data_IF_007043888014
#
_entry.id   IF_007043888014
#
_cell.length_a   1.000
_cell.length_b   1.000
_cell.length_c   1.000
_cell.angle_alpha   90.00
_cell.angle_beta   90.00
_cell.angle_gamma   90.00
#
_symmetry.space_group_name_H-M   'P 1'
#
loop_
_entity.id
_entity.type
_entity.pdbx_description
1 polymer ?
#
# COMPACT_ATOMS: atom_id res chain seq x y z
N UNK A 1 17.59 -13.86 -0.59
CA UNK A 1 16.84 -13.69 -2.01
C UNK A 1 16.31 -14.46 -2.32
N UNK A 2 15.29 -15.25 -1.98
CA UNK A 2 14.80 -16.34 -2.91
C UNK A 2 13.86 -16.17 -3.81
N UNK A 3 13.92 -16.34 -5.32
CA UNK A 3 12.99 -15.99 -6.00
C UNK A 3 12.39 -17.60 -6.92
N UNK A 4 11.14 -17.83 -6.55
CA UNK A 4 10.38 -18.72 -7.26
C UNK A 4 9.59 -18.40 -7.99
N UNK A 5 9.91 -19.12 -9.52
CA UNK A 5 9.14 -18.44 -10.54
C UNK A 5 8.26 -19.98 -10.61
N UNK A 6 7.02 -19.41 -10.91
CA UNK A 6 6.08 -20.30 -11.43
C UNK A 6 5.34 -20.12 -12.50
N UNK A 7 5.28 -21.30 -13.11
CA UNK A 7 4.62 -20.84 -14.83
C UNK A 7 3.22 -21.18 -14.73
N UNK A 8 2.52 -20.30 -15.23
CA UNK A 8 1.15 -19.96 -15.92
C UNK A 8 0.76 -19.20 -15.88
N UNK A 9 0.94 -17.89 -17.14
CA UNK A 9 0.23 -17.00 -17.15
C UNK A 9 -0.07 -15.86 -16.13
N UNK A 10 0.26 -16.33 -14.96
CA UNK A 10 0.35 -14.79 -13.53
C UNK A 10 1.83 -15.16 -13.06
N UNK A 11 2.60 -13.92 -13.21
CA UNK A 11 3.05 -13.87 -12.37
C UNK A 11 3.23 -13.84 -11.21
N UNK A 12 3.82 -14.88 -10.88
CA UNK A 12 3.45 -15.05 -8.87
C UNK A 12 5.11 -14.90 -8.25
N UNK A 13 5.32 -13.61 -7.62
CA UNK A 13 6.62 -13.41 -7.18
C UNK A 13 6.50 -13.25 -5.14
N UNK A 14 7.01 -14.38 -4.55
CA UNK A 14 6.90 -14.43 -3.27
C UNK A 14 8.74 -13.85 -2.51
N UNK A 15 8.67 -12.95 -2.18
CA UNK A 15 9.94 -12.74 -1.46
C UNK A 15 9.56 -12.80 0.23
N UNK A 16 10.39 -13.58 0.80
CA UNK A 16 10.17 -14.00 1.95
C UNK A 16 11.54 -13.44 2.77
N UNK A 17 11.17 -12.21 3.77
CA UNK A 17 11.71 -11.35 4.51
C UNK A 17 12.70 -11.59 5.88
N UNK A 18 13.95 -12.52 5.88
CA UNK A 18 14.91 -12.93 6.62
C UNK A 18 14.86 -11.94 8.24
N UNK A 19 13.95 -10.87 8.30
CA UNK A 19 14.15 -9.70 9.62
C UNK A 19 12.99 -9.57 9.82
N UNK A 20 12.54 -10.63 10.85
CA UNK A 20 11.39 -10.66 11.62
C UNK A 20 9.92 -10.49 10.89
N UNK A 21 9.34 -11.54 10.93
CA UNK A 21 8.25 -11.93 10.51
C UNK A 21 7.26 -11.68 9.31
N UNK A 22 7.73 -10.43 8.60
CA UNK A 22 7.23 -9.65 7.16
C UNK A 22 7.09 -10.99 6.15
N UNK A 23 6.29 -11.30 5.49
CA UNK A 23 6.62 -11.80 3.42
C UNK A 23 5.86 -10.93 2.72
N UNK A 24 6.13 -11.03 1.77
CA UNK A 24 5.56 -10.11 0.78
C UNK A 24 5.50 -11.31 -0.86
N UNK A 25 4.37 -11.01 -0.77
CA UNK A 25 3.97 -11.80 -2.33
C UNK A 25 3.27 -10.78 -3.35
N UNK A 26 3.29 -10.58 -4.71
CA UNK A 26 3.22 -10.31 -5.56
C UNK A 26 2.62 -11.20 -6.71
N UNK A 27 1.12 -10.86 -7.37
CA UNK A 27 0.41 -11.72 -7.91
C UNK A 27 0.05 -10.14 -9.10
N UNK A 28 -0.02 -10.84 -10.45
CA UNK A 28 -1.10 -10.28 -11.77
C UNK A 28 -2.08 -10.97 -11.77
N UNK A 29 -3.12 -9.89 -11.86
CA UNK A 29 -4.73 -10.18 -11.80
C UNK A 29 -5.07 -9.77 -12.79
N UNK A 30 -5.62 -9.70 -14.33
CA UNK A 30 -5.20 -9.27 -15.38
C UNK A 30 -4.84 -7.92 -15.76
N UNK A 31 -5.57 -6.27 -15.43
CA UNK A 31 -4.36 -5.67 -15.80
C UNK A 31 -3.72 -4.93 -14.48
N UNK A 32 -4.01 -5.80 -13.42
CA UNK A 32 -4.05 -5.24 -12.39
C UNK A 32 -2.59 -5.98 -11.43
N UNK A 33 -2.05 -5.59 -10.50
CA UNK A 33 -1.25 -5.75 -9.34
C UNK A 33 -1.94 -6.46 -7.93
N UNK A 34 -1.92 -7.47 -7.67
CA UNK A 34 -1.81 -7.76 -6.16
C UNK A 34 -0.64 -7.43 -5.31
N UNK A 35 -0.51 -6.92 -4.43
CA UNK A 35 0.92 -6.92 -3.71
C UNK A 35 0.33 -6.75 -2.14
N UNK A 36 0.89 -8.16 -1.43
CA UNK A 36 0.03 -8.63 -0.28
C UNK A 36 1.47 -8.87 0.51
N UNK A 37 1.09 -8.42 1.44
CA UNK A 37 1.79 -8.39 2.84
C UNK A 37 1.58 -9.07 4.48
N UNK A 38 1.86 -9.66 4.79
CA UNK A 38 2.03 -11.03 5.71
C UNK A 38 2.81 -10.78 6.66
N UNK A 39 2.01 -10.50 8.09
CA UNK A 39 3.07 -10.48 9.20
C UNK A 39 3.45 -9.09 10.23
N UNK A 40 4.34 -8.60 10.20
CA UNK A 40 4.79 -7.41 10.81
C UNK A 40 5.55 -6.70 10.36
N UNK A 41 4.79 -5.42 10.06
CA UNK A 41 5.36 -3.81 9.48
C UNK A 41 5.82 -3.38 10.64
N UNK A 42 7.49 -2.59 10.89
CA UNK A 42 8.07 -2.46 11.79
C UNK A 42 9.00 -1.70 11.34
N UNK A 43 9.83 -0.61 12.73
CA UNK A 43 10.84 -0.17 11.96
C UNK A 43 12.11 -0.81 11.14
N UNK A 44 12.29 -2.14 12.22
CA UNK A 44 13.45 -3.00 11.12
C UNK A 44 12.81 -3.26 9.52
N UNK A 45 11.60 -3.35 8.88
CA UNK A 45 11.80 -3.72 7.90
C UNK A 45 11.14 -2.83 6.94
N UNK A 46 9.83 -1.39 7.31
CA UNK A 46 9.52 -0.48 6.91
C UNK A 46 9.64 -0.32 5.51
N UNK A 47 11.61 0.30 5.71
CA UNK A 47 12.16 0.95 4.27
C UNK A 47 11.95 -0.15 3.29
N UNK A 48 12.51 -2.17 3.52
CA UNK A 48 12.27 -2.94 2.61
C UNK A 48 10.94 -2.85 2.30
N UNK A 49 9.79 -2.68 2.82
CA UNK A 49 8.32 -2.67 2.19
C UNK A 49 8.44 -1.87 1.44
N UNK A 50 8.36 -0.41 1.73
CA UNK A 50 8.77 0.81 1.32
C UNK A 50 9.55 0.72 -0.69
N UNK A 51 10.95 -0.11 0.15
CA UNK A 51 11.26 0.24 -1.21
C UNK A 51 10.39 -1.52 -2.68
N UNK A 52 10.49 -2.09 -1.97
CA UNK A 52 8.76 -3.16 -2.91
C UNK A 52 8.22 -2.10 -3.78
N UNK A 53 7.37 -1.73 -2.51
CA UNK A 53 5.87 -1.10 -3.29
C UNK A 53 6.40 0.25 -4.00
N UNK A 54 7.38 0.78 -3.85
CA UNK A 54 8.21 2.00 -5.10
C UNK A 54 8.76 1.06 -6.67
N UNK A 55 9.03 -0.09 -6.12
CA UNK A 55 9.31 -0.31 -7.80
C UNK A 55 8.26 -1.24 -8.75
N UNK A 56 7.42 -0.68 -7.89
CA UNK A 56 6.03 -1.20 -8.81
C UNK A 56 5.52 0.45 -9.27
N UNK A 57 5.64 1.31 -8.93
CA UNK A 57 5.21 3.11 -9.02
C UNK A 57 5.74 3.15 -10.75
N UNK A 58 5.31 3.25 -11.64
CA UNK A 58 5.69 3.50 -13.31
C UNK A 58 4.72 4.12 -14.09
N UNK A 59 4.12 4.40 -13.25
CA UNK A 59 3.24 5.74 -14.13
C UNK A 59 1.82 5.00 -14.87
N UNK A 60 1.51 4.23 -14.78
CA UNK A 60 0.21 3.49 -15.70
C UNK A 60 -0.39 2.33 -14.98
N UNK A 61 -0.03 1.72 -13.92
CA UNK A 61 -0.39 0.78 -12.86
C UNK A 61 -1.66 1.06 -12.29
N UNK A 62 -2.59 -0.17 -11.74
CA UNK A 62 -3.69 -0.34 -10.75
C UNK A 62 -2.68 -1.47 -9.76
N UNK A 63 -2.68 -0.69 -9.04
CA UNK A 63 -1.82 -1.58 -7.74
C UNK A 63 -3.02 -2.10 -6.61
N UNK A 64 -3.35 -3.26 -6.34
CA UNK A 64 -3.81 -3.42 -4.86
C UNK A 64 -3.32 -3.68 -3.53
N UNK A 65 -2.77 -3.09 -2.67
CA UNK A 65 -1.94 -3.59 -1.29
C UNK A 65 -2.65 -4.20 -0.76
N UNK A 66 -2.48 -5.53 -0.65
CA UNK A 66 -3.58 -6.74 0.27
C UNK A 66 -2.31 -6.20 2.08
N UNK A 67 -2.94 -5.76 3.06
CA UNK A 67 -2.56 -5.53 4.48
C UNK A 67 -3.43 -6.59 5.57
N UNK A 68 -4.61 -7.28 4.75
CA UNK A 68 -5.58 -7.82 5.52
C UNK A 68 -4.35 -8.80 6.56
N UNK A 69 -4.03 -9.81 6.29
CA UNK A 69 -3.00 -10.31 7.51
C UNK A 69 -1.54 -9.58 7.84
N UNK A 70 -1.55 -8.42 8.20
CA UNK A 70 -0.66 -7.41 9.18
C UNK A 70 -1.01 -8.01 10.56
N UNK A 71 -0.49 -8.58 11.70
CA UNK A 71 -1.10 -8.80 12.87
C UNK A 71 -0.10 -7.36 13.74
N UNK A 72 0.46 -7.13 12.95
CA UNK A 72 1.11 -5.58 13.49
C UNK A 72 1.34 -4.56 12.39
N UNK A 73 1.44 -3.16 12.49
CA UNK A 73 1.58 -2.13 11.08
C UNK A 73 2.22 -0.83 13.00
N UNK A 74 3.30 -0.92 12.40
CA UNK A 74 4.32 0.87 13.19
C UNK A 74 4.16 1.58 12.68
N UNK A 75 4.37 2.82 13.27
CA UNK A 75 4.35 4.30 12.46
C UNK A 75 5.05 4.06 11.04
N UNK A 76 6.11 3.62 11.01
CA UNK A 76 7.12 3.35 9.94
C UNK A 76 6.22 2.46 9.06
N UNK A 77 5.65 1.80 9.40
CA UNK A 77 4.57 1.26 8.05
C UNK A 77 3.76 2.15 7.99
N UNK A 78 2.79 3.04 8.16
CA UNK A 78 1.86 4.04 8.19
C UNK A 78 2.18 5.19 6.95
N UNK A 79 3.86 5.55 7.79
CA UNK A 79 4.34 6.39 7.40
C UNK A 79 5.12 6.25 4.89
N UNK A 80 5.33 4.29 5.13
CA UNK A 80 5.45 3.98 3.70
C UNK A 80 4.20 4.03 3.14
N UNK A 81 3.25 4.05 3.57
CA UNK A 81 1.98 3.90 2.86
C UNK A 81 0.98 5.40 2.27
N UNK A 82 1.73 6.55 3.42
CA UNK A 82 1.59 7.46 2.91
C UNK A 82 2.27 8.23 2.03
N UNK A 83 3.98 8.00 1.65
CA UNK A 83 4.61 8.38 0.83
C UNK A 83 4.58 7.37 -0.48
N UNK A 84 3.98 6.26 -0.41
CA UNK A 84 3.36 5.57 -1.45
C UNK A 84 2.02 6.31 -1.98
N UNK A 85 1.25 6.63 -1.70
CA UNK A 85 0.37 7.42 -2.24
C UNK A 85 0.73 8.49 -3.02
N UNK A 86 1.30 9.52 -2.12
CA UNK A 86 1.98 10.20 -3.18
C UNK A 86 3.00 10.18 -4.33
N UNK A 87 3.61 8.93 -4.17
CA UNK A 87 4.24 8.67 -5.05
C UNK A 87 3.42 8.33 -6.20
N UNK A 88 1.87 7.14 -6.06
CA UNK A 88 1.42 6.96 -7.01
C UNK A 88 0.36 8.28 -7.49
N UNK A 89 0.06 8.92 -7.09
CA UNK A 89 -0.33 10.55 -7.53
C UNK A 89 0.62 11.19 -8.11
N UNK A 90 1.76 11.05 -8.28
CA UNK A 90 3.01 12.19 -8.56
C UNK A 90 2.71 11.19 -9.87
N UNK A 91 2.50 9.91 -9.69
CA UNK A 91 3.19 8.96 -11.42
C UNK A 91 1.93 9.25 -11.91
N UNK A 92 0.71 9.39 -11.76
CA UNK A 92 -0.35 9.22 -12.11
C UNK A 92 -1.39 7.63 -11.97
N UNK A 93 -0.45 6.97 -11.63
CA UNK A 93 -1.16 5.51 -11.15
C UNK A 93 -2.11 5.43 -9.95
N UNK A 94 -2.98 4.44 -10.51
CA UNK A 94 -4.21 4.40 -9.18
C UNK A 94 -3.54 3.37 -8.39
N UNK A 95 -3.90 3.13 -7.04
CA UNK A 95 -4.03 2.15 -6.31
C UNK A 95 -4.98 2.39 -5.02
N UNK A 96 -5.39 0.93 -4.46
CA UNK A 96 -6.44 0.86 -3.42
C UNK A 96 -5.47 0.06 -2.32
N UNK A 97 -6.09 -0.19 -1.30
CA UNK A 97 -5.71 -0.49 -0.03
C UNK A 97 -6.75 -1.41 0.98
N UNK A 98 -6.31 -2.48 1.19
CA UNK A 98 -6.62 -3.24 1.50
C UNK A 98 -5.87 -3.46 3.62
N UNK A 99 -6.92 -2.79 4.02
CA UNK A 99 -6.11 -2.82 5.62
C UNK A 99 -6.01 -3.89 6.74
N UNK A 100 -5.63 -3.85 7.40
CA UNK A 100 -6.02 -5.03 8.93
C UNK A 100 -6.72 -4.50 9.61
N UNK A 101 -7.21 -4.85 10.68
CA UNK A 101 -8.25 -4.51 11.34
C UNK A 101 -7.19 -3.13 11.96
N UNK A 102 -6.01 -3.40 12.57
CA UNK A 102 -5.50 -2.47 13.42
C UNK A 102 -5.12 -0.65 12.88
N UNK A 103 -4.81 -1.40 11.52
CA UNK A 103 -4.56 0.12 10.31
C UNK A 103 -5.91 0.48 9.97
N UNK A 104 -7.11 -0.05 10.02
CA UNK A 104 -8.32 0.36 9.61
C UNK A 104 -8.85 1.37 11.25
N UNK A 105 -9.05 1.01 12.20
CA UNK A 105 -8.79 1.28 13.51
C UNK A 105 -8.23 2.82 13.94
N UNK A 106 -6.80 2.47 13.12
CA UNK A 106 -5.92 3.66 13.00
C UNK A 106 -6.07 4.48 12.44
N UNK A 107 -6.46 4.25 10.94
CA UNK A 107 -7.29 5.02 10.18
C UNK A 107 -8.70 6.23 10.50
N UNK A 108 -9.27 5.35 11.47
CA UNK A 108 -10.31 6.12 11.68
C UNK A 108 -10.11 7.08 12.97
N UNK A 109 -8.79 6.93 13.81
CA UNK A 109 -8.72 7.77 14.74
C UNK A 109 -7.85 9.39 14.52
N UNK A 110 -6.44 8.94 13.24
CA UNK A 110 -5.82 9.45 13.18
C UNK A 110 -5.70 10.35 11.53
N UNK A 111 -5.94 11.58 11.50
CA UNK A 111 -5.96 11.73 10.00
C UNK A 111 -4.35 11.40 9.19
N UNK A 112 -4.82 10.76 8.60
CA UNK A 112 -3.16 10.14 7.97
C UNK A 112 -3.56 10.81 6.52
N UNK A 113 -4.27 11.59 6.31
CA UNK A 113 -4.77 11.65 4.56
C UNK A 113 -5.77 10.50 4.31
N UNK A 114 -6.06 10.79 2.72
CA UNK A 114 -6.77 10.20 2.16
C UNK A 114 -5.78 8.90 1.47
N UNK A 115 -5.70 7.81 2.60
CA UNK A 115 -5.54 6.36 1.42
C UNK A 115 -6.78 6.13 1.31
N UNK A 116 -6.73 5.36 0.01
CA UNK A 116 -7.81 4.67 -0.95
C UNK A 116 -8.12 2.86 -0.27
N UNK A 117 -8.65 3.17 1.12
CA UNK A 117 -9.06 2.18 1.66
C UNK A 117 -10.36 1.40 0.97
N UNK A 118 -10.44 -0.11 0.70
CA UNK A 118 -11.49 -1.08 0.18
C UNK A 118 -11.23 -2.37 1.32
N UNK A 119 -12.70 -2.70 1.53
CA UNK A 119 -12.84 -3.95 2.61
C UNK A 119 -12.20 -5.17 1.79
N UNK A 120 -12.03 -5.39 0.69
CA UNK A 120 -11.13 -6.55 0.40
C UNK A 120 -10.45 -6.64 -0.95
N UNK A 121 -9.71 -7.69 -1.34
CA UNK A 121 -9.36 -7.73 -2.77
C UNK A 121 -10.06 -7.25 -3.87
N UNK A 122 -10.89 -7.81 -3.83
CA UNK A 122 -11.78 -8.29 -5.21
C UNK A 122 -12.58 -6.87 -5.09
N UNK A 123 -13.00 -5.84 -3.98
CA UNK A 123 -13.52 -4.45 -3.93
C UNK A 123 -12.36 -3.82 -4.15
N UNK A 124 -11.20 -3.57 -4.47
CA UNK A 124 -9.99 -2.86 -4.65
C UNK A 124 -9.90 -3.28 -6.08
N UNK A 125 -9.92 -4.29 -6.13
CA UNK A 125 -9.56 -4.69 -8.23
C UNK A 125 -11.06 -3.88 -8.69
N UNK A 126 -12.43 -4.01 -8.44
CA UNK A 126 -13.26 -3.73 -8.72
C UNK A 126 -13.58 -1.94 -9.03
N UNK A 127 -12.52 -1.23 -7.89
CA UNK A 127 -12.23 0.19 -7.76
C UNK A 127 -11.46 0.55 -9.14
N UNK A 128 -10.39 0.07 -9.30
CA UNK A 128 -9.31 -0.21 -10.07
C UNK A 128 -9.80 -0.16 -11.22
N UNK A 129 -10.66 -1.17 -11.61
CA UNK A 129 -11.21 -1.53 -12.85
C UNK A 129 -12.33 -0.23 -13.15
N UNK A 130 -13.10 0.65 -12.57
CA UNK A 130 -13.68 1.58 -12.88
C UNK A 130 -13.35 2.89 -13.30
N UNK A 131 -12.18 2.95 -13.38
CA UNK A 131 -10.61 3.83 -13.98
C UNK A 131 -11.00 4.54 -12.38
N UNK A 132 -11.77 4.87 -11.54
CA UNK A 132 -11.75 5.62 -10.32
C UNK A 132 -10.34 5.14 -9.72
N UNK A 133 -9.25 6.10 -10.22
CA UNK A 133 -8.12 6.14 -9.63
C UNK A 133 -8.92 7.28 -8.25
N UNK A 134 -8.56 6.93 -7.00
CA UNK A 134 -8.95 8.14 -5.90
C UNK A 134 -8.30 9.20 -6.00
N UNK A 135 -8.97 10.07 -7.04
CA UNK A 135 -8.36 11.26 -7.53
C UNK A 135 -10.18 12.52 -6.93
N UNK A 136 -10.25 11.91 -5.69
CA UNK A 136 -11.00 13.27 -5.28
C UNK A 136 -10.58 14.21 -4.30
N UNK A 137 -10.13 14.98 -5.52
CA UNK A 137 -9.18 16.06 -5.00
C UNK A 137 -9.71 17.01 -3.35
N UNK A 138 -8.44 16.52 -2.55
CA UNK A 138 -8.78 17.74 -1.48
C UNK A 138 -7.70 18.25 -0.81
N UNK A 139 -7.67 19.58 -0.96
CA UNK A 139 -6.84 20.90 -0.76
C UNK A 139 -6.75 20.57 0.80
N UNK A 140 -5.29 19.90 1.20
CA UNK A 140 -5.52 19.87 2.42
C UNK A 140 -4.77 21.16 3.26
N UNK A 141 -5.83 21.71 4.29
CA UNK A 141 -5.79 23.06 4.92
C UNK A 141 -4.17 23.39 5.52
N UNK A 142 -3.57 23.88 4.38
CA UNK A 142 -1.98 24.40 4.64
C UNK A 142 -2.14 24.85 5.94
N UNK A 143 -1.75 24.19 7.47
CA UNK A 143 -1.48 24.91 8.23
C UNK A 143 -0.38 26.16 8.28
N UNK A 144 -0.37 27.12 8.39
CA UNK A 144 0.38 28.55 8.31
C UNK A 144 0.81 28.64 8.98
N UNK A 145 1.93 29.04 9.44
CA UNK A 145 3.40 29.01 10.25
C UNK A 145 2.62 29.57 11.55
N UNK A 146 1.81 30.33 11.68
CA UNK A 146 1.02 31.09 12.65
C UNK A 146 0.17 29.91 13.89
N UNK A 147 -0.34 28.77 13.34
CA UNK A 147 -0.71 27.67 14.52
C UNK A 147 0.61 26.77 14.75
N UNK A 148 1.71 26.80 14.43
CA UNK A 148 2.68 25.86 15.08
C UNK A 148 3.69 26.64 16.25
N UNK A 149 2.81 27.72 17.25
CA UNK A 149 3.42 28.43 18.34
C UNK A 149 2.75 27.54 19.88
N UNK A 150 3.41 26.92 20.11
CA UNK A 150 3.45 27.44 21.47
C UNK A 150 4.63 28.14 22.20
#
# INVERSE_FOLDING_TARGET
MTVIDNVRGQVQFSAHIDRQSAAISVESRGPNTVIKVTGDVDASNADFVATVLQDFVTGNERIAVDLSNLEFVGTQGLRVLIDFDDRCRRAGGAWALVPCGTLRRLMDVVDVGHLPASDSVDDALDLLGRGIAASTVHDLPRVTKDKLRC
#
